data_IF_066580465596
#
_entry.id   IF_066580465596
#
_cell.length_a   1.000
_cell.length_b   1.000
_cell.length_c   1.000
_cell.angle_alpha   90.00
_cell.angle_beta   90.00
_cell.angle_gamma   90.00
#
_symmetry.space_group_name_H-M   'P 1'
#
loop_
_entity.id
_entity.type
_entity.pdbx_description
1 polymer ?
#
# COMPACT_ATOMS: atom_id res chain seq x y z
N UNK A 1 -25.89 39.85 -29.49
CA UNK A 1 -24.88 40.24 -29.14
C UNK A 1 -24.25 39.28 -28.25
N UNK A 2 -22.76 38.79 -28.66
CA UNK A 2 -22.14 37.04 -28.45
C UNK A 2 -21.93 37.00 -27.39
N UNK A 3 -22.31 35.60 -27.28
CA UNK A 3 -22.05 34.67 -26.28
C UNK A 3 -20.78 33.96 -26.28
N UNK A 4 -19.62 34.46 -25.63
CA UNK A 4 -18.03 33.96 -25.20
C UNK A 4 -18.00 33.35 -23.81
N UNK A 5 -18.27 31.92 -24.40
CA UNK A 5 -17.81 30.75 -23.71
C UNK A 5 -16.72 29.66 -24.12
N UNK A 6 -15.78 29.96 -24.29
CA UNK A 6 -14.79 28.91 -24.62
C UNK A 6 -13.96 29.62 -23.21
N UNK A 7 -14.30 28.41 -22.04
CA UNK A 7 -13.91 28.24 -20.97
C UNK A 7 -12.52 27.32 -21.67
N UNK A 8 -11.57 27.32 -21.76
CA UNK A 8 -10.11 26.39 -21.97
C UNK A 8 -9.67 26.84 -21.26
N UNK A 9 -9.10 25.73 -20.35
CA UNK A 9 -8.40 25.97 -18.87
C UNK A 9 -6.99 26.84 -19.32
N UNK A 10 -6.56 27.51 -19.00
CA UNK A 10 -5.52 28.67 -19.32
C UNK A 10 -3.93 27.73 -18.56
N UNK A 11 -4.55 26.70 -17.83
CA UNK A 11 -3.21 26.10 -16.70
C UNK A 11 -2.06 24.87 -17.70
N UNK A 12 -3.65 24.43 -18.32
CA UNK A 12 -3.53 22.98 -18.59
C UNK A 12 -2.44 23.28 -20.36
N UNK A 13 -2.71 25.01 -20.77
CA UNK A 13 -1.36 25.66 -22.02
C UNK A 13 -0.33 25.34 -21.67
N UNK A 14 -0.04 26.23 -20.18
CA UNK A 14 0.84 26.50 -19.81
C UNK A 14 1.50 24.98 -19.09
N UNK A 15 0.85 24.24 -18.54
CA UNK A 15 1.75 23.20 -18.03
C UNK A 15 2.43 22.29 -19.64
N UNK A 16 1.95 22.33 -20.72
CA UNK A 16 2.08 21.72 -21.68
C UNK A 16 3.30 22.17 -22.05
N UNK A 17 3.42 23.63 -22.29
CA UNK A 17 4.50 24.93 -22.52
C UNK A 17 5.77 24.78 -21.83
N UNK A 18 5.42 24.39 -20.79
CA UNK A 18 6.62 24.32 -19.33
C UNK A 18 7.47 22.99 -19.73
N UNK A 19 6.77 21.86 -19.80
CA UNK A 19 7.82 20.43 -20.10
C UNK A 19 8.00 20.39 -21.43
N UNK A 20 7.42 20.96 -22.80
CA UNK A 20 8.03 21.39 -23.94
C UNK A 20 9.33 22.24 -23.33
N UNK A 21 9.61 23.19 -23.21
CA UNK A 21 10.78 24.31 -22.71
C UNK A 21 11.87 23.68 -22.01
N UNK A 22 11.37 23.04 -20.86
CA UNK A 22 12.70 22.32 -20.17
C UNK A 22 12.94 21.28 -20.77
N UNK A 23 12.52 20.37 -21.54
CA UNK A 23 13.15 19.25 -22.51
C UNK A 23 14.07 20.00 -23.82
N UNK A 24 13.11 20.58 -24.40
CA UNK A 24 14.14 21.73 -25.47
C UNK A 24 15.76 22.13 -24.46
N UNK A 25 15.45 22.48 -23.69
CA UNK A 25 17.20 22.93 -22.52
C UNK A 25 17.77 21.90 -22.26
N UNK A 26 17.31 21.07 -21.96
CA UNK A 26 18.14 19.46 -21.83
C UNK A 26 18.72 18.96 -22.86
N UNK A 27 17.95 19.07 -24.09
CA UNK A 27 18.45 18.63 -25.41
C UNK A 27 19.85 19.77 -25.83
N UNK A 28 19.49 20.79 -25.59
CA UNK A 28 20.28 21.98 -25.79
C UNK A 28 21.47 21.64 -25.13
N UNK A 29 21.52 21.16 -23.53
CA UNK A 29 22.69 21.52 -22.62
C UNK A 29 23.12 20.15 -22.75
N UNK A 30 22.77 19.57 -23.58
CA UNK A 30 23.27 17.89 -23.87
C UNK A 30 24.36 17.81 -25.49
N UNK A 31 23.65 18.57 -26.26
CA UNK A 31 24.37 18.99 -27.24
C UNK A 31 25.67 20.04 -26.90
N UNK A 32 25.21 21.13 -26.36
CA UNK A 32 26.90 22.00 -25.57
C UNK A 32 27.60 21.08 -25.14
N UNK A 33 27.47 20.35 -24.29
CA UNK A 33 28.32 19.45 -23.63
C UNK A 33 29.05 18.52 -24.38
N UNK A 34 28.19 18.10 -25.63
CA UNK A 34 28.90 17.04 -26.86
C UNK A 34 30.01 17.83 -27.29
N UNK A 35 29.25 18.90 -27.69
CA UNK A 35 30.15 20.22 -28.54
C UNK A 35 31.63 20.33 -27.87
N UNK A 36 31.22 20.52 -26.33
CA UNK A 36 32.68 20.93 -25.61
C UNK A 36 34.27 20.16 -24.90
N UNK A 37 33.20 18.84 -25.60
CA UNK A 37 33.69 17.51 -25.27
C UNK A 37 35.07 17.21 -26.62
N UNK A 38 34.70 17.95 -27.97
CA UNK A 38 34.71 17.94 -28.87
C UNK A 38 36.29 19.08 -29.34
N UNK A 39 36.54 19.75 -28.36
CA UNK A 39 37.35 20.85 -28.49
C UNK A 39 38.39 20.86 -27.32
N UNK A 40 38.20 19.64 -25.78
CA UNK A 40 39.41 19.99 -25.70
C UNK A 40 39.76 18.39 -25.13
N UNK A 41 41.20 18.03 -25.13
CA UNK A 41 41.90 16.70 -24.49
C UNK A 41 42.09 16.67 -22.58
N UNK A 42 41.10 17.33 -22.44
CA UNK A 42 40.80 17.51 -20.83
C UNK A 42 39.97 15.43 -20.39
N UNK A 43 39.01 15.01 -21.57
CA UNK A 43 39.06 13.69 -20.89
C UNK A 43 40.14 12.50 -20.52
N UNK A 44 41.54 12.91 -20.89
CA UNK A 44 42.68 12.76 -20.49
C UNK A 44 42.49 12.20 -18.61
N UNK A 45 42.07 13.67 -17.98
CA UNK A 45 42.32 13.94 -16.64
C UNK A 45 41.65 13.04 -15.90
N UNK A 46 40.07 12.97 -15.99
CA UNK A 46 38.42 12.44 -15.64
C UNK A 46 39.05 10.93 -14.84
N UNK A 47 39.37 11.62 -13.62
CA UNK A 47 39.33 10.17 -12.43
C UNK A 47 37.72 8.84 -13.00
N UNK A 48 38.27 7.22 -13.05
CA UNK A 48 37.42 6.94 -13.51
C UNK A 48 36.15 6.32 -12.44
N UNK A 49 36.23 7.17 -11.31
CA UNK A 49 34.44 6.85 -10.76
C UNK A 49 33.77 8.05 -11.22
N UNK A 50 33.96 8.55 -11.77
CA UNK A 50 32.97 9.65 -13.35
C UNK A 50 32.22 8.52 -14.22
N UNK A 51 32.50 7.30 -14.63
CA UNK A 51 32.46 6.39 -15.59
C UNK A 51 31.29 5.55 -15.45
N UNK A 52 29.74 6.59 -14.68
CA UNK A 52 28.86 5.50 -14.67
C UNK A 52 27.91 5.86 -15.89
N UNK A 53 27.26 4.58 -16.27
CA UNK A 53 26.68 4.70 -17.30
C UNK A 53 25.24 5.57 -16.85
N UNK A 54 25.00 6.66 -18.07
CA UNK A 54 23.46 7.21 -17.46
C UNK A 54 22.72 6.33 -18.48
N UNK A 55 22.20 4.98 -17.28
CA UNK A 55 20.88 4.28 -18.17
C UNK A 55 19.93 5.22 -18.23
N UNK A 56 19.37 5.79 -19.32
CA UNK A 56 18.33 6.41 -19.35
C UNK A 56 17.02 5.10 -19.71
N UNK A 57 16.33 5.46 -18.37
CA UNK A 57 14.93 4.69 -18.18
C UNK A 57 13.83 5.41 -18.95
N UNK A 58 13.61 4.72 -19.71
CA UNK A 58 11.41 4.96 -20.54
C UNK A 58 12.16 4.76 -22.13
N UNK A 59 12.19 3.71 -23.06
CA UNK A 59 11.54 2.98 -24.13
C UNK A 59 12.65 1.46 -24.23
N UNK A 60 11.58 0.68 -24.04
CA UNK A 60 12.09 -0.87 -24.47
C UNK A 60 13.35 -1.20 -25.50
N UNK A 61 14.53 -2.45 -25.25
CA UNK A 61 14.76 -2.74 -25.71
C UNK A 61 14.53 -2.99 -27.31
N UNK A 62 15.81 -2.42 -27.52
CA UNK A 62 16.12 -2.66 -29.51
C UNK A 62 17.56 -2.32 -29.16
N UNK A 63 18.88 -2.91 -29.03
CA UNK A 63 20.34 -1.67 -29.62
C UNK A 63 20.79 -2.34 -28.46
N UNK A 64 21.40 -3.80 -28.33
CA UNK A 64 22.41 -4.25 -27.89
C UNK A 64 23.61 -4.89 -29.15
N UNK A 65 22.80 -4.70 -30.49
CA UNK A 65 23.35 -5.85 -31.72
C UNK A 65 24.84 -4.48 -32.08
N UNK A 66 26.11 -4.83 -31.61
CA UNK A 66 27.13 -4.82 -32.19
C UNK A 66 27.94 -3.19 -32.05
N UNK A 67 28.07 -2.82 -31.09
CA UNK A 67 28.56 -1.56 -30.50
C UNK A 67 30.10 -1.98 -30.38
N UNK A 68 30.76 -2.52 -30.84
CA UNK A 68 32.15 -3.31 -30.81
C UNK A 68 32.89 -2.84 -32.57
N UNK A 69 32.46 -2.87 -33.67
CA UNK A 69 32.89 -2.49 -34.44
C UNK A 69 32.57 -1.00 -35.64
N UNK A 70 32.19 -0.42 -34.75
CA UNK A 70 31.86 0.78 -35.11
C UNK A 70 33.23 1.65 -34.95
N UNK A 71 34.04 2.50 -36.38
CA UNK A 71 35.05 3.31 -36.00
C UNK A 71 34.08 4.79 -35.21
N UNK A 72 34.95 5.53 -34.53
CA UNK A 72 34.24 6.74 -34.13
C UNK A 72 33.52 7.96 -34.86
N UNK A 73 33.06 8.11 -35.89
CA UNK A 73 32.22 8.79 -36.32
C UNK A 73 30.98 7.47 -36.92
N UNK A 74 31.21 6.40 -36.80
CA UNK A 74 30.00 5.87 -36.93
C UNK A 74 28.99 5.71 -35.82
N UNK A 75 29.88 5.60 -34.49
CA UNK A 75 29.42 5.51 -33.12
C UNK A 75 28.56 6.97 -33.12
N UNK A 76 29.03 8.17 -33.12
CA UNK A 76 28.44 9.20 -33.14
C UNK A 76 26.85 9.06 -34.18
N UNK A 77 27.01 8.71 -35.54
CA UNK A 77 25.68 8.88 -36.37
C UNK A 77 25.09 7.43 -35.51
N UNK A 78 25.36 6.43 -35.18
CA UNK A 78 24.26 5.57 -34.22
C UNK A 78 23.53 6.27 -33.39
N UNK A 79 24.02 6.78 -32.67
CA UNK A 79 24.02 7.85 -31.23
C UNK A 79 22.46 8.82 -31.63
N UNK A 80 22.97 9.49 -32.92
CA UNK A 80 21.64 10.75 -33.00
C UNK A 80 21.26 9.66 -33.66
N UNK A 81 20.70 8.48 -34.59
CA UNK A 81 19.79 7.99 -34.92
C UNK A 81 18.87 7.46 -34.24
N UNK A 82 19.21 6.61 -33.29
CA UNK A 82 18.44 6.27 -32.18
C UNK A 82 17.89 7.55 -31.25
N UNK A 83 18.80 8.92 -31.23
CA UNK A 83 17.91 10.04 -30.06
C UNK A 83 16.96 10.51 -31.21
N UNK A 84 17.10 10.67 -32.31
CA UNK A 84 16.11 11.23 -32.97
C UNK A 84 14.85 9.98 -33.69
N UNK A 85 15.25 9.18 -33.57
CA UNK A 85 13.93 7.93 -33.73
C UNK A 85 13.24 7.85 -32.21
N UNK A 86 13.63 8.00 -30.89
CA UNK A 86 13.03 8.06 -30.08
C UNK A 86 12.27 9.51 -29.23
N UNK A 87 12.87 10.56 -29.90
CA UNK A 87 12.48 11.36 -29.76
C UNK A 87 11.25 11.38 -30.82
N UNK A 88 11.36 10.57 -32.48
CA UNK A 88 9.72 10.92 -32.78
C UNK A 88 9.21 9.54 -32.79
N UNK A 89 9.17 8.55 -31.82
CA UNK A 89 8.21 7.61 -31.42
C UNK A 89 7.94 8.26 -30.38
N UNK A 90 8.22 9.36 -29.25
CA UNK A 90 7.27 9.93 -28.28
C UNK A 90 6.30 10.98 -28.74
N UNK A 91 6.86 12.11 -29.56
CA UNK A 91 6.09 12.77 -30.08
C UNK A 91 4.62 12.25 -30.84
N UNK A 92 5.25 10.91 -31.38
CA UNK A 92 3.57 9.99 -31.85
C UNK A 92 3.00 9.63 -30.71
N UNK A 93 3.72 9.13 -29.70
CA UNK A 93 2.92 8.49 -28.70
C UNK A 93 2.08 9.69 -28.06
N UNK A 94 3.07 11.10 -27.78
CA UNK A 94 1.65 12.27 -27.54
C UNK A 94 0.47 12.35 -28.22
N UNK A 95 0.70 12.56 -29.52
CA UNK A 95 -0.54 12.61 -30.40
C UNK A 95 -1.54 11.63 -30.39
N UNK A 96 -1.21 10.33 -30.46
CA UNK A 96 -2.26 9.76 -30.49
C UNK A 96 -3.02 9.49 -28.77
N UNK A 97 -2.23 9.51 -27.87
CA UNK A 97 -2.74 10.10 -26.56
C UNK A 97 -3.86 11.09 -26.44
N UNK A 98 -3.72 12.26 -27.34
CA UNK A 98 -4.25 13.52 -27.06
C UNK A 98 -5.64 13.33 -27.71
N UNK A 99 -5.29 12.59 -29.16
CA UNK A 99 -6.39 12.32 -29.88
C UNK A 99 -7.57 11.21 -29.08
N UNK A 100 -6.96 10.17 -28.14
CA UNK A 100 -7.92 9.16 -27.72
C UNK A 100 -8.85 10.23 -26.02
N UNK A 101 -7.78 11.06 -25.98
CA UNK A 101 -8.56 12.12 -24.78
C UNK A 101 -9.92 13.24 -25.48
N UNK A 102 -9.48 13.13 -26.77
CA UNK A 102 -10.43 14.49 -27.52
C UNK A 102 -12.01 13.50 -27.63
N UNK A 103 -11.39 12.10 -28.29
CA UNK A 103 -12.67 11.35 -28.67
C UNK A 103 -13.79 11.07 -27.33
N UNK A 104 -13.24 10.91 -26.16
CA UNK A 104 -13.68 10.54 -24.82
C UNK A 104 -14.40 11.71 -24.02
N UNK A 105 -13.74 12.99 -24.43
CA UNK A 105 -14.53 13.78 -24.07
C UNK A 105 -15.92 14.77 -25.03
N UNK A 106 -15.50 14.17 -26.54
CA UNK A 106 -16.89 14.61 -27.45
C UNK A 106 -18.12 13.93 -27.11
N UNK A 107 -18.06 12.67 -26.33
CA UNK A 107 -18.96 11.74 -26.54
C UNK A 107 -20.18 12.42 -25.29
N UNK A 108 -19.90 13.09 -24.17
CA UNK A 108 -20.46 13.17 -23.21
C UNK A 108 -21.63 14.87 -23.20
N UNK A 109 -21.80 15.17 -24.31
CA UNK A 109 -22.36 16.66 -24.96
C UNK A 109 -23.92 16.70 -25.38
N UNK A 110 -24.67 15.51 -25.33
CA UNK A 110 -25.64 15.61 -26.36
C UNK A 110 -26.98 14.67 -25.09
N UNK A 111 -27.02 14.58 -24.49
CA UNK A 111 -28.07 14.14 -23.42
C UNK A 111 -28.39 14.95 -22.48
N UNK A 112 -29.21 16.42 -22.33
CA UNK A 112 -29.72 17.13 -21.58
C UNK A 112 -30.51 17.78 -22.50
N UNK A 113 -31.96 17.70 -22.44
CA UNK A 113 -32.84 18.38 -23.29
C UNK A 113 -34.24 17.17 -23.11
N UNK A 114 -34.26 17.53 -21.66
CA UNK A 114 -36.15 17.20 -21.42
C UNK A 114 -36.22 16.26 -19.85
N UNK A 115 -36.04 16.71 -18.90
CA UNK A 115 -36.22 16.18 -17.52
C UNK A 115 -36.95 16.98 -16.93
N UNK A 116 -38.36 15.69 -16.41
CA UNK A 116 -38.63 16.75 -15.31
C UNK A 116 -38.86 17.05 -14.26
N UNK A 117 -39.61 18.44 -13.31
CA UNK A 117 -39.15 18.59 -12.06
C UNK A 117 -38.75 17.75 -10.99
N UNK A 118 -37.81 17.96 -10.33
CA UNK A 118 -37.37 16.83 -9.23
C UNK A 118 -38.29 16.54 -8.01
N UNK A 119 -39.50 15.86 -8.31
CA UNK A 119 -40.09 15.37 -6.68
C UNK A 119 -39.07 14.84 -5.60
N UNK A 120 -39.19 15.57 -4.67
CA UNK A 120 -38.36 15.16 -3.41
C UNK A 120 -38.88 13.58 -3.28
N UNK A 121 -38.48 13.06 -3.90
CA UNK A 121 -38.40 11.60 -2.88
C UNK A 121 -37.60 11.27 -1.81
N UNK A 122 -37.97 11.51 -0.38
CA UNK A 122 -37.76 10.97 0.86
C UNK A 122 -37.65 9.85 0.57
N UNK A 123 -36.68 9.05 -0.47
CA UNK A 123 -35.94 7.96 0.24
C UNK A 123 -35.16 8.37 1.47
N UNK A 124 -35.78 7.79 2.77
CA UNK A 124 -35.32 7.26 3.93
C UNK A 124 -35.22 6.10 4.08
N UNK A 125 -34.44 5.50 3.27
CA UNK A 125 -33.54 4.12 2.86
C UNK A 125 -32.51 4.25 4.30
N UNK A 126 -32.66 3.73 5.47
CA UNK A 126 -31.33 3.64 6.51
C UNK A 126 -30.67 3.20 5.84
N UNK A 127 -28.94 3.13 6.22
CA UNK A 127 -28.28 2.91 5.22
C UNK A 127 -27.69 1.49 5.79
N UNK A 128 -27.72 0.46 5.12
CA UNK A 128 -27.71 -0.88 4.98
C UNK A 128 -26.52 -1.31 5.78
N UNK A 129 -26.42 -1.52 7.21
CA UNK A 129 -25.41 -2.01 7.57
C UNK A 129 -23.85 -3.23 6.75
N UNK A 130 -22.87 -2.45 6.78
CA UNK A 130 -22.37 -3.63 6.00
C UNK A 130 -21.79 -4.35 6.92
N UNK A 131 -21.95 -5.53 6.46
CA UNK A 131 -21.08 -6.76 7.07
C UNK A 131 -19.95 -6.71 6.88
N UNK A 132 -19.07 -7.11 8.55
CA UNK A 132 -18.23 -7.56 8.36
C UNK A 132 -17.25 -8.26 7.73
N UNK A 133 -16.55 -8.03 6.97
CA UNK A 133 -15.43 -9.42 6.38
C UNK A 133 -15.05 -10.61 6.99
N UNK A 134 -15.22 -11.87 6.39
CA UNK A 134 -15.19 -13.14 7.41
C UNK A 134 -13.50 -13.39 7.28
N UNK A 135 -12.38 -13.68 8.32
CA UNK A 135 -11.34 -14.05 8.25
C UNK A 135 -11.39 -15.62 7.98
N UNK A 136 -10.60 -16.54 7.26
CA UNK A 136 -10.57 -17.63 6.37
C UNK A 136 -10.77 -18.54 7.36
N UNK A 137 -11.56 -19.79 7.76
CA UNK A 137 -11.93 -20.53 8.82
C UNK A 137 -11.96 -21.99 8.39
N UNK A 138 -11.50 -22.44 9.14
CA UNK A 138 -10.14 -22.88 9.99
C UNK A 138 -8.81 -21.50 9.61
N UNK A 139 -8.08 -21.19 10.29
CA UNK A 139 -7.21 -20.30 10.04
C UNK A 139 -6.59 -21.29 9.65
N UNK A 140 -5.73 -20.26 8.35
CA UNK A 140 -4.45 -20.89 7.47
C UNK A 140 -3.32 -21.48 8.47
N UNK A 141 -2.68 -22.18 8.05
CA UNK A 141 -1.74 -22.67 9.01
C UNK A 141 -0.43 -21.59 8.82
N UNK A 142 -0.04 -21.05 10.20
CA UNK A 142 0.51 -19.56 10.61
C UNK A 142 2.03 -20.39 10.91
N UNK A 143 3.35 -19.88 10.77
CA UNK A 143 4.53 -20.20 11.01
C UNK A 143 4.45 -19.99 11.89
N UNK A 144 4.04 -19.83 13.35
CA UNK A 144 4.11 -19.89 14.77
C UNK A 144 2.70 -19.46 15.33
N UNK A 145 2.66 -19.89 16.57
CA UNK A 145 1.37 -19.54 17.10
C UNK A 145 1.66 -19.87 18.74
N UNK A 146 0.48 -18.67 19.28
CA UNK A 146 0.73 -18.91 21.11
C UNK A 146 -0.11 -18.27 21.90
N UNK A 147 -1.10 -18.90 22.53
CA UNK A 147 -1.95 -18.51 23.47
C UNK A 147 -1.51 -17.64 24.36
N UNK A 148 -2.47 -16.22 24.28
CA UNK A 148 -2.04 -15.45 25.26
C UNK A 148 -2.31 -15.39 26.28
N UNK A 149 -1.83 -15.67 27.88
CA UNK A 149 -2.65 -15.32 29.11
C UNK A 149 -3.25 -14.26 29.15
N UNK A 150 -4.69 -14.87 29.43
CA UNK A 150 -5.57 -13.78 29.68
C UNK A 150 -5.14 -12.90 30.76
N UNK A 151 -4.36 -12.78 31.78
CA UNK A 151 -4.12 -11.93 32.73
C UNK A 151 -3.27 -10.47 31.82
N UNK A 152 -2.97 -10.53 30.24
CA UNK A 152 -2.62 -10.01 29.68
C UNK A 152 -3.71 -9.26 29.23
N UNK A 153 -4.55 -9.13 29.05
CA UNK A 153 -5.94 -8.84 28.80
C UNK A 153 -7.18 -7.98 29.14
N UNK A 154 -6.32 -7.89 31.18
CA UNK A 154 -6.89 -6.93 31.93
C UNK A 154 -8.40 -7.00 32.64
N UNK A 155 -8.68 -8.37 32.90
CA UNK A 155 -10.17 -9.04 33.36
C UNK A 155 -10.77 -8.26 32.13
N UNK A 156 -11.15 -8.38 31.13
CA UNK A 156 -11.93 -7.75 30.07
C UNK A 156 -13.80 -8.49 29.91
N UNK A 157 -14.75 -7.56 30.17
CA UNK A 157 -16.08 -7.81 30.36
C UNK A 157 -16.45 -8.57 28.64
N UNK A 158 -16.32 -7.49 28.22
CA UNK A 158 -16.74 -7.39 26.71
C UNK A 158 -15.83 -7.59 25.29
N UNK A 159 -16.10 -8.04 24.35
CA UNK A 159 -15.30 -8.47 22.80
C UNK A 159 -14.78 -6.95 22.51
N UNK A 160 -15.41 -5.82 23.01
CA UNK A 160 -14.95 -4.51 22.95
C UNK A 160 -13.43 -4.16 23.91
N UNK A 161 -13.51 -4.51 24.95
CA UNK A 161 -12.59 -4.49 25.86
C UNK A 161 -11.25 -4.80 25.47
N UNK A 162 -11.10 -6.04 24.82
CA UNK A 162 -9.98 -7.16 23.97
C UNK A 162 -9.61 -6.55 23.34
N UNK A 163 -10.28 -5.83 22.15
CA UNK A 163 -10.22 -4.99 21.35
C UNK A 163 -9.43 -3.86 21.54
N UNK A 164 -9.74 -3.15 22.65
CA UNK A 164 -8.93 -1.48 22.85
C UNK A 164 -7.75 -2.06 23.78
N UNK A 165 -8.05 -3.29 24.64
CA UNK A 165 -6.32 -3.66 24.67
C UNK A 165 -5.51 -4.04 23.80
N UNK A 166 -5.83 -4.65 23.08
CA UNK A 166 -4.99 -5.01 21.96
C UNK A 166 -4.44 -3.94 21.27
N UNK A 167 -5.41 -3.59 20.74
CA UNK A 167 -4.96 -1.67 19.96
C UNK A 167 -4.12 -0.80 21.07
N UNK A 168 -4.86 -1.08 22.29
CA UNK A 168 -3.89 0.13 22.86
C UNK A 168 -2.00 -0.06 23.27
N UNK A 169 -2.42 -1.87 23.00
CA UNK A 169 -0.82 -2.32 23.49
C UNK A 169 0.28 -2.23 22.31
N UNK A 170 -1.23 -2.37 20.96
CA UNK A 170 0.07 -1.86 20.17
C UNK A 170 0.31 -1.09 19.37
N UNK A 171 -0.46 0.19 19.88
CA UNK A 171 -0.65 1.25 19.92
C UNK A 171 1.09 2.01 20.04
N UNK A 172 1.19 1.70 21.73
CA UNK A 172 2.01 1.49 22.18
C UNK A 172 3.61 1.20 22.01
N UNK A 173 3.28 0.22 21.24
CA UNK A 173 4.61 -0.60 20.49
C UNK A 173 4.29 -0.07 19.32
N UNK A 174 4.08 1.25 18.88
CA UNK A 174 4.16 1.76 17.44
C UNK A 174 3.49 1.24 16.25
N UNK A 175 2.35 0.19 16.58
CA UNK A 175 1.73 -0.12 15.39
C UNK A 175 0.34 0.14 15.28
N UNK A 176 0.19 1.29 14.54
CA UNK A 176 -0.97 1.65 14.25
C UNK A 176 -2.20 1.14 12.93
N UNK A 177 -1.80 0.25 12.32
CA UNK A 177 -2.38 -0.16 10.79
C UNK A 177 -3.07 -1.06 11.52
N UNK A 178 -4.23 -1.15 12.05
CA UNK A 178 -4.85 -2.49 12.42
C UNK A 178 -6.45 -2.99 11.41
N UNK A 179 -6.94 -4.39 11.25
CA UNK A 179 -7.49 -4.65 10.59
C UNK A 179 -8.47 -5.70 11.16
N UNK A 180 -9.97 -5.36 11.34
CA UNK A 180 -10.84 -6.18 12.01
C UNK A 180 -11.73 -7.08 10.92
N UNK A 181 -11.68 -8.58 11.73
CA UNK A 181 -12.47 -9.38 10.63
C UNK A 181 -13.01 -10.23 11.28
N UNK A 182 -14.32 -10.69 11.12
CA UNK A 182 -15.12 -11.98 11.56
C UNK A 182 -14.58 -13.41 11.96
N UNK A 183 -14.44 -13.86 12.87
CA UNK A 183 -14.18 -15.17 13.38
C UNK A 183 -15.76 -15.60 13.49
N UNK A 184 -15.77 -17.10 13.63
CA UNK A 184 -16.97 -17.64 14.56
C UNK A 184 -16.43 -17.51 16.14
N UNK A 185 -17.81 -16.40 16.20
CA UNK A 185 -18.10 -16.03 17.75
C UNK A 185 -17.26 -14.84 18.00
N UNK A 186 -16.86 -14.25 17.40
CA UNK A 186 -15.45 -13.42 17.66
C UNK A 186 -14.25 -12.64 16.55
N UNK A 187 -13.57 -12.23 16.99
CA UNK A 187 -13.27 -11.32 15.70
C UNK A 187 -11.23 -11.29 15.48
N UNK A 188 -10.99 -11.21 14.12
CA UNK A 188 -9.63 -11.47 14.20
C UNK A 188 -9.01 -10.03 14.04
N UNK A 189 -8.10 -9.79 14.75
CA UNK A 189 -7.17 -8.21 14.49
C UNK A 189 -5.62 -8.64 14.01
N UNK A 190 -5.78 -7.79 12.54
CA UNK A 190 -4.78 -7.91 11.81
C UNK A 190 -4.05 -7.05 11.72
N UNK A 191 -2.65 -7.14 12.45
CA UNK A 191 -1.47 -6.10 12.09
C UNK A 191 -1.10 -5.77 10.45
N UNK A 192 -0.90 -4.23 10.23
CA UNK A 192 0.27 -4.48 8.96
C UNK A 192 1.24 -5.81 8.54
N UNK A 193 1.44 -5.74 7.39
CA UNK A 193 2.81 -6.10 7.24
C UNK A 193 4.04 -5.60 7.46
N UNK A 194 5.12 -6.28 8.39
CA UNK A 194 6.38 -6.06 8.85
C UNK A 194 7.62 -6.00 8.09
N UNK A 195 8.32 -5.69 7.50
CA UNK A 195 10.11 -5.95 6.90
C UNK A 195 10.30 -6.30 8.23
N UNK A 196 11.35 -7.73 8.01
CA UNK A 196 12.03 -7.84 9.33
C UNK A 196 13.73 -8.46 8.70
N UNK A 197 14.66 -8.13 9.59
CA UNK A 197 15.78 -9.10 9.98
C UNK A 197 15.63 -10.73 10.20
N UNK A 198 17.22 -11.37 9.63
CA UNK A 198 17.25 -12.79 10.40
C UNK A 198 17.03 -13.00 11.56
N UNK A 199 16.71 -11.82 13.11
CA UNK A 199 16.30 -12.03 14.32
C UNK A 199 15.29 -10.96 14.25
N UNK A 200 14.15 -11.41 13.29
CA UNK A 200 12.57 -10.55 13.94
C UNK A 200 12.99 -9.03 14.04
N UNK A 201 13.97 -8.05 13.90
CA UNK A 201 13.46 -6.79 14.13
C UNK A 201 13.46 -6.14 12.83
N UNK A 202 12.53 -5.17 13.19
CA UNK A 202 11.98 -4.37 12.28
C UNK A 202 13.27 -3.87 11.43
N UNK A 203 12.95 -3.67 9.78
CA UNK A 203 13.68 -2.79 8.96
C UNK A 203 13.55 -1.69 8.79
N UNK A 204 14.17 -0.44 9.45
CA UNK A 204 13.76 0.98 9.44
C UNK A 204 13.20 1.58 7.79
N UNK A 205 14.11 1.06 6.76
CA UNK A 205 13.84 1.27 5.30
C UNK A 205 12.41 1.10 4.84
N UNK A 206 12.18 -0.11 5.48
CA UNK A 206 10.58 -0.60 4.74
C UNK A 206 9.80 0.27 5.95
N UNK A 207 10.10 0.80 6.93
CA UNK A 207 8.82 2.41 7.22
C UNK A 207 8.37 3.50 6.20
N UNK A 208 9.38 3.85 5.03
CA UNK A 208 8.42 4.30 3.97
C UNK A 208 7.33 3.48 3.21
N UNK A 209 6.36 3.47 3.76
CA UNK A 209 5.28 2.26 3.66
C UNK A 209 4.95 2.36 2.04
N UNK A 210 4.22 0.99 1.54
CA UNK A 210 3.17 1.11 0.77
C UNK A 210 2.02 1.52 1.39
N UNK A 211 1.58 3.07 1.20
CA UNK A 211 0.68 3.66 1.35
C UNK A 211 -0.41 2.98 0.65
N UNK A 212 -1.49 2.60 0.72
CA UNK A 212 -2.26 1.95 -0.08
C UNK A 212 -3.24 0.91 0.55
N UNK A 213 -4.13 -0.02 -0.41
CA UNK A 213 -5.27 -0.80 0.14
C UNK A 213 -4.73 -1.78 0.42
N UNK A 214 -4.80 -2.53 1.71
CA UNK A 214 -4.01 -3.81 2.15
C UNK A 214 -4.26 -4.84 0.72
N UNK A 215 -5.63 -4.63 0.15
CA UNK A 215 -5.59 -5.35 -1.13
C UNK A 215 -4.41 -5.37 -2.06
N UNK A 216 -4.15 -4.41 -2.28
CA UNK A 216 -3.00 -3.81 -3.11
C UNK A 216 -2.07 -5.40 -2.85
N UNK A 217 -1.46 -4.72 -1.34
CA UNK A 217 0.12 -5.40 -0.33
C UNK A 217 0.00 -6.65 -0.46
N UNK A 218 -1.26 -7.74 -0.43
CA UNK A 218 -0.87 -8.94 -0.42
C UNK A 218 -1.29 -9.63 -1.75
N UNK A 219 -1.47 -8.96 -3.00
CA UNK A 219 -1.17 -8.91 -4.16
C UNK A 219 0.42 -8.62 -4.82
N UNK A 220 0.89 -7.56 -3.61
CA UNK A 220 2.48 -6.95 -4.04
C UNK A 220 3.38 -7.19 -3.44
N UNK A 221 2.93 -8.77 -2.60
CA UNK A 221 4.24 -9.39 -2.12
C UNK A 221 4.88 -9.83 -3.17
N UNK A 222 4.21 -9.29 -4.42
CA UNK A 222 4.91 -9.53 -5.71
C UNK A 222 5.83 -8.30 -6.03
N UNK A 223 5.46 -7.68 -5.65
CA UNK A 223 6.16 -6.07 -5.69
C UNK A 223 6.91 -5.90 -4.35
N UNK A 224 6.78 -6.15 -3.44
CA UNK A 224 7.50 -5.78 -2.06
C UNK A 224 9.47 -6.04 -2.02
N UNK A 225 10.37 -5.30 -2.02
CA UNK A 225 11.97 -5.60 -2.22
C UNK A 225 11.46 -7.23 -2.05
N UNK A 226 12.99 -7.75 -2.26
CA UNK A 226 13.63 -9.14 -1.27
C UNK A 226 13.64 -8.93 -0.45
N UNK A 227 13.27 -9.92 0.69
CA UNK A 227 13.44 -9.40 2.07
C UNK A 227 12.71 -10.83 2.94
N UNK A 228 12.68 -10.54 3.87
CA UNK A 228 11.55 -11.31 5.27
C UNK A 228 10.44 -10.30 5.41
N UNK A 229 9.48 -11.40 5.93
CA UNK A 229 8.21 -10.37 6.15
C UNK A 229 7.59 -11.37 7.50
N UNK A 230 6.96 -10.33 7.85
CA UNK A 230 5.81 -11.08 9.49
C UNK A 230 4.68 -10.29 9.54
N UNK A 231 3.60 -10.87 9.80
CA UNK A 231 1.91 -10.59 10.06
C UNK A 231 1.67 -11.11 11.34
N UNK A 232 1.19 -10.92 11.96
CA UNK A 232 0.17 -10.87 13.30
C UNK A 232 -1.02 -10.76 13.13
N UNK A 233 -1.43 -11.84 13.58
CA UNK A 233 -2.91 -12.18 13.65
C UNK A 233 -3.27 -12.44 14.94
N UNK A 234 -4.58 -12.08 15.71
CA UNK A 234 -4.89 -11.54 17.07
C UNK A 234 -6.63 -12.27 16.94
N UNK A 235 -6.34 -13.51 17.16
CA UNK A 235 -7.85 -14.07 16.29
C UNK A 235 -8.42 -14.60 18.33
N UNK A 236 -9.52 -13.77 18.70
CA UNK A 236 -10.30 -13.65 19.79
C UNK A 236 -12.03 -14.54 19.46
N UNK A 237 -11.84 -16.07 20.43
CA UNK A 237 -12.89 -16.77 19.87
C UNK A 237 -12.98 -17.68 21.37
N UNK A 238 -13.92 -18.00 21.27
CA UNK A 238 -14.65 -19.52 21.88
C UNK A 238 -14.32 -20.49 21.71
N UNK A 239 -14.08 -20.58 19.96
CA UNK A 239 -14.02 -21.68 19.71
C UNK A 239 -12.59 -22.77 19.61
N UNK A 240 -12.23 -23.64 20.08
CA UNK A 240 -11.18 -24.37 19.12
C UNK A 240 -10.72 -24.66 18.01
N UNK A 241 -10.01 -24.17 17.75
CA UNK A 241 -9.49 -24.85 16.30
C UNK A 241 -8.01 -24.90 15.88
N UNK A 242 -8.24 -25.66 14.69
CA UNK A 242 -6.86 -26.23 14.28
C UNK A 242 -6.41 -25.39 13.19
N UNK A 243 -5.17 -25.38 12.56
CA UNK A 243 -4.82 -24.40 11.14
C UNK A 243 -5.19 -25.50 10.35
N UNK A 244 -5.78 -24.51 9.18
CA UNK A 244 -6.13 -25.73 7.96
C UNK A 244 -4.51 -25.99 7.49
N UNK A 245 -4.27 -27.52 7.14
CA UNK A 245 -2.72 -28.47 7.14
C UNK A 245 -1.81 -27.64 5.66
N UNK A 246 -3.09 -26.65 4.94
CA UNK A 246 -2.66 -26.18 3.84
C UNK A 246 -2.45 -24.49 3.96
N UNK A 247 -1.42 -24.56 2.42
CA UNK A 247 -0.97 -22.89 2.53
C UNK A 247 -2.04 -22.12 2.48
N UNK A 248 -2.03 -20.68 2.80
CA UNK A 248 -2.77 -19.71 2.20
C UNK A 248 -2.95 -20.05 0.45
N UNK A 249 -4.27 -20.89 0.52
CA UNK A 249 -4.00 -20.16 -1.25
C UNK A 249 -5.32 -18.86 -1.35
N UNK A 250 -5.24 -18.67 -2.89
CA UNK A 250 -6.04 -17.48 -3.77
C UNK A 250 -7.07 -16.79 -2.91
N UNK A 251 -7.80 -17.85 -2.62
CA UNK A 251 -8.89 -17.40 -2.24
C UNK A 251 -9.23 -16.84 -0.30
N UNK A 252 -8.14 -17.56 -0.27
CA UNK A 252 -8.18 -17.34 1.60
C UNK A 252 -7.22 -15.35 1.81
N UNK A 253 -6.23 -15.52 0.67
CA UNK A 253 -5.85 -14.31 0.42
C UNK A 253 -6.55 -13.25 -0.16
N UNK A 254 -7.43 -13.68 -0.83
CA UNK A 254 -8.91 -12.94 -1.34
C UNK A 254 -9.76 -12.73 -0.09
N UNK A 255 -9.86 -13.18 0.80
CA UNK A 255 -10.53 -13.21 1.84
C UNK A 255 -9.80 -12.23 3.22
N UNK A 256 -8.74 -12.42 3.11
CA UNK A 256 -7.88 -11.23 3.45
C UNK A 256 -8.27 -10.22 3.09
N UNK A 257 -7.96 -9.68 1.85
CA UNK A 257 -8.03 -8.67 0.86
C UNK A 257 -9.41 -7.81 1.20
N UNK A 258 -10.07 -8.60 1.52
CA UNK A 258 -12.12 -7.85 1.47
C UNK A 258 -12.12 -6.36 2.24
N UNK A 259 -11.27 -5.79 2.59
CA UNK A 259 -11.65 -4.58 3.36
C UNK A 259 -11.54 -4.63 4.90
N UNK A 260 -10.92 -5.57 5.50
CA UNK A 260 -11.06 -5.30 7.20
C UNK A 260 -11.36 -3.91 7.18
N UNK A 261 -12.39 -3.97 8.58
CA UNK A 261 -12.59 -2.63 9.46
C UNK A 261 -11.88 -2.15 10.30
N UNK A 262 -11.97 -0.59 9.98
CA UNK A 262 -10.97 -0.09 11.15
C UNK A 262 -11.54 -0.23 12.51
N UNK A 263 -12.16 -0.67 12.71
CA UNK A 263 -12.91 -0.84 14.28
C UNK A 263 -13.84 -2.21 14.12
N UNK A 264 -13.79 -2.74 15.56
CA UNK A 264 -15.02 -3.61 15.61
C UNK A 264 -16.40 -3.23 15.91
N UNK A 265 -17.22 -3.42 15.07
CA UNK A 265 -18.85 -3.05 15.15
C UNK A 265 -19.49 -3.44 16.75
N UNK A 266 -20.26 -2.84 16.63
CA UNK A 266 -21.10 -2.76 18.44
C UNK A 266 -21.90 -3.88 18.61
N UNK A 267 -22.38 -4.37 17.35
CA UNK A 267 -22.70 -5.88 17.55
C UNK A 267 -21.66 -6.97 17.87
N UNK A 268 -20.68 -7.07 17.33
CA UNK A 268 -19.51 -7.87 18.10
C UNK A 268 -18.69 -7.59 19.62
N UNK A 269 -18.82 -6.36 19.43
CA UNK A 269 -17.89 -5.92 20.34
C UNK A 269 -18.82 -5.66 21.67
N UNK A 270 -20.23 -5.39 21.77
CA UNK A 270 -21.03 -5.73 23.21
C UNK A 270 -21.27 -6.98 23.46
N UNK A 271 -20.57 -8.12 22.69
CA UNK A 271 -20.68 -9.78 23.03
C UNK A 271 -20.23 -10.29 24.49
N UNK A 272 -20.36 -10.63 25.52
CA UNK A 272 -19.37 -10.77 26.79
C UNK A 272 -18.20 -11.89 25.95
N UNK A 273 -17.29 -10.90 27.31
CA UNK A 273 -15.78 -12.12 26.88
C UNK A 273 -15.68 -12.74 28.47
N UNK A 274 -16.32 -14.58 27.88
CA UNK A 274 -16.36 -15.73 29.07
C UNK A 274 -14.88 -16.55 29.40
N UNK A 275 -15.03 -16.96 30.15
CA UNK A 275 -14.31 -18.02 30.18
C UNK A 275 -13.66 -18.99 29.51
N UNK A 276 -14.82 -19.40 28.14
CA UNK A 276 -14.54 -19.82 27.23
C UNK A 276 -13.52 -18.82 25.79
N UNK A 277 -13.43 -18.19 26.15
CA UNK A 277 -12.68 -16.83 25.26
C UNK A 277 -10.91 -17.45 25.15
N UNK A 278 -10.74 -17.70 24.06
CA UNK A 278 -9.10 -16.93 24.09
C UNK A 278 -8.47 -16.38 23.05
N UNK A 279 -7.56 -15.66 23.29
CA UNK A 279 -6.90 -14.56 22.23
C UNK A 279 -5.57 -15.35 21.75
N UNK A 280 -5.52 -16.05 20.68
CA UNK A 280 -4.23 -16.82 19.97
C UNK A 280 -4.06 -15.74 18.95
N UNK A 281 -2.10 -15.39 19.12
CA UNK A 281 -1.24 -15.00 18.34
C UNK A 281 -0.83 -15.67 17.02
N UNK A 282 -1.12 -15.52 15.70
CA UNK A 282 -0.86 -16.42 14.48
C UNK A 282 -0.17 -15.69 14.06
N UNK A 283 0.92 -15.86 13.67
CA UNK A 283 2.48 -15.21 13.13
C UNK A 283 2.42 -15.79 11.90
N UNK A 284 2.39 -15.36 10.89
CA UNK A 284 2.84 -15.61 9.60
C UNK A 284 4.02 -14.73 9.17
N UNK A 285 5.11 -15.85 8.46
CA UNK A 285 6.22 -15.27 8.59
C UNK A 285 6.56 -15.23 6.88
N UNK A 286 6.84 -15.00 5.84
CA UNK A 286 7.16 -14.66 4.50
C UNK A 286 8.48 -14.49 4.42
N UNK A 287 9.28 -15.47 2.95
CA UNK A 287 10.74 -15.15 2.19
C UNK A 287 10.56 -14.42 1.13
N UNK A 288 10.95 -14.24 0.77
CA UNK A 288 11.05 -13.30 -0.86
C UNK A 288 12.10 -12.93 -1.54
N UNK A 289 13.07 -14.07 -2.09
CA UNK A 289 14.78 -14.62 -2.47
C UNK A 289 14.38 -13.35 -3.43
N UNK A 290 14.16 -13.06 -4.38
CA UNK A 290 14.16 -11.80 -5.66
C UNK A 290 12.97 -11.21 -5.97
N UNK A 291 13.19 -9.87 -6.71
CA UNK A 291 12.23 -9.12 -7.18
C UNK A 291 11.20 -9.60 -7.55
N UNK A 292 11.46 -10.48 -8.55
CA UNK A 292 10.15 -11.74 -9.22
C UNK A 292 9.87 -12.96 -8.77
N UNK A 293 10.60 -12.98 -7.95
CA UNK A 293 10.28 -14.06 -7.00
C UNK A 293 8.44 -14.16 -6.19
N UNK A 294 7.98 -15.08 -6.25
CA UNK A 294 6.62 -15.16 -5.68
C UNK A 294 6.95 -15.37 -4.16
N UNK A 295 6.48 -14.49 -2.56
CA UNK A 295 6.92 -14.68 -1.96
C UNK A 295 6.56 -15.88 -0.87
N UNK A 296 7.29 -16.66 -0.39
CA UNK A 296 7.16 -17.48 0.26
C UNK A 296 6.65 -18.22 1.99
N UNK A 297 5.47 -18.45 2.26
CA UNK A 297 5.34 -18.44 3.38
C UNK A 297 6.22 -19.60 4.38
N UNK A 298 6.83 -19.46 5.63
CA UNK A 298 8.15 -19.98 5.87
C UNK A 298 7.46 -20.96 6.87
N UNK A 299 7.23 -22.32 6.79
CA UNK A 299 6.80 -23.42 7.76
C UNK A 299 7.51 -24.07 8.14
N UNK A 300 8.32 -24.24 9.35
CA UNK A 300 7.83 -23.54 10.19
C UNK A 300 8.58 -22.05 10.38
N UNK A 301 8.24 -20.97 10.80
CA UNK A 301 9.36 -19.84 10.72
C UNK A 301 10.68 -20.32 11.64
N UNK A 302 11.22 -18.86 11.49
CA UNK A 302 12.42 -18.92 12.01
C UNK A 302 12.34 -19.02 13.63
N UNK A 303 11.71 -17.77 13.66
CA UNK A 303 11.47 -17.89 15.51
C UNK A 303 9.65 -18.36 15.95
N UNK A 304 9.49 -18.68 16.84
CA UNK A 304 8.36 -18.56 17.65
C UNK A 304 7.79 -17.86 17.81
N UNK A 305 6.65 -17.97 18.05
CA UNK A 305 5.95 -16.69 18.48
C UNK A 305 6.07 -16.16 19.65
N UNK A 306 6.40 -16.63 20.59
CA UNK A 306 7.11 -15.56 21.49
C UNK A 306 8.26 -14.62 21.30
N UNK A 307 9.10 -14.78 20.21
CA UNK A 307 10.15 -14.21 19.87
C UNK A 307 9.97 -13.25 18.85
N UNK A 308 8.87 -13.40 18.09
CA UNK A 308 7.60 -12.60 17.40
C UNK A 308 7.11 -11.37 18.35
N UNK A 309 6.29 -11.70 19.00
CA UNK A 309 5.68 -11.22 20.07
C UNK A 309 6.40 -10.15 20.71
N UNK A 310 7.40 -10.53 21.57
CA UNK A 310 8.89 -9.55 21.74
C UNK A 310 9.42 -8.58 20.66
N UNK A 311 9.35 -8.95 19.49
CA UNK A 311 10.02 -8.30 18.94
C UNK A 311 8.95 -7.16 18.11
N UNK A 312 7.95 -7.35 18.46
CA UNK A 312 6.75 -6.28 17.78
C UNK A 312 6.40 -5.74 19.31
N UNK A 313 7.54 -5.66 19.89
CA UNK A 313 7.09 -4.99 21.56
C UNK A 313 5.49 -5.26 22.77
N UNK A 314 4.89 -6.29 22.32
CA UNK A 314 4.06 -6.91 22.52
C UNK A 314 3.83 -7.04 24.41
N UNK A 315 5.07 -7.48 24.88
CA UNK A 315 5.42 -7.59 25.85
C UNK A 315 5.91 -6.50 27.19
N UNK A 316 6.64 -5.60 26.47
CA UNK A 316 6.87 -4.40 27.00
C UNK A 316 5.58 -3.09 26.79
N UNK A 317 5.14 -3.63 26.15
CA UNK A 317 3.87 -2.39 26.19
C UNK A 317 2.78 -2.66 26.83
N UNK A 318 2.15 -4.33 27.11
CA UNK A 318 1.32 -4.21 28.17
C UNK A 318 1.85 -4.43 29.77
N UNK A 319 3.11 -4.50 29.76
CA UNK A 319 3.69 -3.73 30.98
C UNK A 319 3.36 -2.17 31.79
N UNK A 320 3.11 -1.25 30.47
CA UNK A 320 3.42 -0.10 30.70
C UNK A 320 1.68 0.77 30.57
N UNK A 321 0.93 -0.56 30.56
CA UNK A 321 -0.69 0.03 30.55
C UNK A 321 -0.67 0.17 31.96
N UNK A 322 -1.48 0.85 32.89
CA UNK A 322 -1.80 1.08 34.45
C UNK A 322 -3.11 -0.63 34.24
N UNK A 323 -3.73 -1.28 35.47
CA UNK A 323 -4.55 -1.92 35.73
C UNK A 323 -5.67 -1.63 36.27
N UNK A 324 -6.09 -0.06 35.43
CA UNK A 324 -6.92 1.11 35.92
C UNK A 324 -7.64 2.13 35.54
N UNK A 325 -6.71 1.84 34.32
CA UNK A 325 -6.78 3.33 33.04
C UNK A 325 -7.99 2.99 32.58
N UNK A 326 -9.00 3.29 32.29
CA UNK A 326 -10.36 3.48 31.47
C UNK A 326 -9.54 4.29 30.64
N UNK A 327 -8.78 4.46 29.71
CA UNK A 327 -8.56 5.03 28.83
C UNK A 327 -9.30 5.83 28.20
N UNK A 328 -9.99 6.93 28.40
CA UNK A 328 -11.04 7.77 28.10
C UNK A 328 -10.58 7.29 26.22
N UNK A 329 -11.49 7.04 25.58
CA UNK A 329 -11.13 6.97 23.79
C UNK A 329 -11.59 8.56 23.47
N UNK A 330 -10.62 9.28 22.95
CA UNK A 330 -10.53 10.09 22.94
C UNK A 330 -11.35 10.02 21.04
N UNK A 331 -12.77 9.85 21.03
CA UNK A 331 -13.52 10.59 20.09
C UNK A 331 -13.26 11.62 20.61
N UNK A 332 -13.09 12.61 18.92
CA UNK A 332 -13.11 13.66 19.18
C UNK A 332 -14.87 14.17 19.59
N UNK A 333 -15.24 14.57 20.29
CA UNK A 333 -16.81 15.11 20.84
C UNK A 333 -16.98 15.92 19.03
N UNK A 334 -17.78 15.64 18.73
CA UNK A 334 -19.01 16.46 17.52
C UNK A 334 -19.44 17.90 18.87
N UNK A 335 -18.89 18.67 17.80
CA UNK A 335 -19.61 19.66 18.76
C UNK A 335 -21.27 19.79 18.35
N UNK A 336 -22.14 19.72 19.34
CA UNK A 336 -23.83 19.97 19.24
C UNK A 336 -23.28 21.41 19.15
N UNK A 337 -23.50 21.87 17.86
CA UNK A 337 -23.67 22.88 17.43
C UNK A 337 -25.43 23.61 17.93
N UNK A 338 -25.24 23.87 19.20
CA UNK A 338 -26.92 24.66 19.39
C UNK A 338 -27.34 25.83 18.62
N UNK A 339 -28.43 24.95 17.47
CA UNK A 339 -28.96 26.30 17.24
C UNK A 339 -30.48 26.25 17.76
N UNK A 340 -30.23 27.57 18.78
CA UNK A 340 -31.55 27.40 19.47
C UNK A 340 -32.67 28.53 18.53
N UNK A 341 -33.93 27.78 18.03
CA UNK A 341 -34.90 28.50 17.30
C UNK A 341 -35.13 30.24 18.36
N UNK A 342 -35.38 31.15 17.80
CA UNK A 342 -35.49 32.42 17.79
C UNK A 342 -37.02 32.53 16.88
#
# INVERSE_FOLDING_TARGET
MGDDSDGSRPWLRRLVSGVGALWIALVAVALVLTLLADHTSLLETLPAWLSVPVMLFGCGVIGVLTYKVLSGHQRYLALTLVAVLGSAAMLLGIGLFTDAVRDQMGGMGAELAGAPSPQVQTDSAAPTARKMPEFPWPPPRASAMQVLPAVLLRDPVTLADVAQTLRATLDLAGRHELRFYAVPNGFAMVTRLESIDAQGNLIAEAERGVTGDFLVYIRNLFWVPPGRYRMVVFVVTDQVFAASGGPIDRAAAEAFMSGGFNDLPDTLGGRDYTAGYRTTALVYEFRKDTQDAVAQLLLPGQLDAHRHLEKIGWFAATAVIPSYAAVPVLYPEATASGITPR
#
